data_IF_029893251954
#
_entry.id   IF_029893251954
#
_cell.length_a   1.000
_cell.length_b   1.000
_cell.length_c   1.000
_cell.angle_alpha   90.00
_cell.angle_beta   90.00
_cell.angle_gamma   90.00
#
_symmetry.space_group_name_H-M   'P 1'
#
loop_
_entity.id
_entity.type
_entity.pdbx_description
1 polymer ?
#
# COMPACT_ATOMS: atom_id res chain seq x y z
N UNK A 1 -24.41 -1.27 27.87
CA UNK A 1 -23.93 -1.44 26.36
C UNK A 1 -25.18 -2.55 25.71
N UNK A 2 -25.92 -1.66 24.53
CA UNK A 2 -26.74 -2.41 23.61
C UNK A 2 -26.55 -3.30 23.19
N UNK A 3 -27.32 -4.16 22.88
CA UNK A 3 -27.36 -5.30 22.15
C UNK A 3 -27.06 -5.21 20.27
N UNK A 4 -27.63 -3.75 19.60
CA UNK A 4 -26.68 -3.33 18.77
C UNK A 4 -25.08 -2.79 18.49
N UNK A 5 -24.24 -2.98 19.69
CA UNK A 5 -23.06 -2.95 19.74
C UNK A 5 -22.19 -4.07 19.92
N UNK A 6 -22.88 -4.75 20.39
CA UNK A 6 -22.77 -6.02 20.73
C UNK A 6 -22.74 -7.17 19.23
N UNK A 7 -23.70 -6.64 18.49
CA UNK A 7 -24.01 -7.35 17.34
C UNK A 7 -22.63 -6.52 15.82
N UNK A 8 -22.87 -5.66 16.20
CA UNK A 8 -21.54 -4.85 15.20
C UNK A 8 -19.68 -5.53 16.07
N UNK A 9 -19.65 -5.46 17.19
CA UNK A 9 -18.07 -6.06 17.53
C UNK A 9 -18.33 -7.84 16.75
N UNK A 10 -19.24 -8.23 16.97
CA UNK A 10 -19.44 -10.14 16.30
C UNK A 10 -19.35 -9.77 14.85
N UNK A 11 -19.57 -8.75 13.64
CA UNK A 11 -19.53 -8.87 12.62
C UNK A 11 -17.82 -8.68 12.42
N UNK A 12 -17.69 -7.11 12.74
CA UNK A 12 -15.99 -6.94 12.53
C UNK A 12 -15.24 -8.09 12.99
N UNK A 13 -15.73 -8.70 14.46
CA UNK A 13 -14.44 -10.22 14.43
C UNK A 13 -14.58 -11.31 13.11
N UNK A 14 -16.11 -11.16 12.91
CA UNK A 14 -16.09 -12.57 11.62
C UNK A 14 -14.84 -11.84 10.51
N UNK A 15 -15.58 -10.58 9.88
CA UNK A 15 -14.74 -10.39 8.84
C UNK A 15 -12.94 -10.46 8.84
N UNK A 16 -13.04 -9.57 9.89
CA UNK A 16 -11.09 -9.99 10.33
C UNK A 16 -10.54 -11.34 10.72
N UNK A 17 -11.39 -12.23 10.99
CA UNK A 17 -11.52 -13.87 11.12
C UNK A 17 -11.21 -14.12 10.02
N UNK A 18 -11.91 -13.37 9.00
CA UNK A 18 -11.92 -14.68 7.51
C UNK A 18 -10.39 -14.31 6.22
N UNK A 19 -10.32 -12.74 7.12
CA UNK A 19 -9.17 -11.83 5.94
C UNK A 19 -7.81 -13.31 6.60
N UNK A 20 -7.63 -12.37 8.07
CA UNK A 20 -6.27 -13.35 8.77
C UNK A 20 -6.64 -14.88 8.46
N UNK A 21 -7.27 -15.80 8.17
CA UNK A 21 -7.63 -17.13 8.07
C UNK A 21 -6.84 -17.66 6.74
N UNK A 22 -7.29 -16.81 5.66
CA UNK A 22 -6.63 -16.51 4.15
C UNK A 22 -4.97 -16.32 4.18
N UNK A 23 -4.79 -15.13 5.20
CA UNK A 23 -2.96 -14.90 5.18
C UNK A 23 -2.40 -16.16 6.05
N UNK A 24 -3.16 -17.13 6.79
CA UNK A 24 -2.65 -18.30 7.75
C UNK A 24 -2.26 -19.48 6.36
N UNK A 25 -3.38 -19.48 5.69
CA UNK A 25 -3.57 -20.62 4.14
C UNK A 25 -2.39 -20.45 3.42
N UNK A 26 -1.89 -19.08 3.07
CA UNK A 26 -0.66 -18.92 2.31
C UNK A 26 0.02 -17.82 2.90
N UNK A 27 0.94 -18.30 4.15
CA UNK A 27 1.96 -17.65 5.07
C UNK A 27 3.10 -17.43 4.40
N UNK A 28 3.63 -18.68 4.00
CA UNK A 28 4.70 -18.36 3.00
C UNK A 28 4.39 -17.28 1.62
N UNK A 29 4.04 -17.50 1.14
CA UNK A 29 3.57 -16.06 -0.22
C UNK A 29 3.53 -15.44 0.69
N UNK A 30 2.87 -14.98 2.00
CA UNK A 30 2.80 -13.25 2.42
C UNK A 30 3.86 -12.92 3.26
N UNK A 31 4.95 -14.28 3.22
CA UNK A 31 6.14 -13.65 4.03
C UNK A 31 7.39 -13.31 2.85
N UNK A 32 6.83 -14.45 1.79
CA UNK A 32 7.81 -13.86 0.41
C UNK A 32 7.43 -12.70 -0.10
N UNK A 33 6.29 -12.27 -0.56
CA UNK A 33 6.00 -10.61 -0.73
C UNK A 33 6.33 -9.61 0.48
N UNK A 34 6.68 -10.07 1.14
CA UNK A 34 6.93 -8.76 2.29
C UNK A 34 8.96 -9.15 2.43
N UNK A 35 9.21 -9.96 2.02
CA UNK A 35 11.03 -10.03 1.77
C UNK A 35 11.05 -9.27 0.24
N UNK A 36 10.15 -9.78 -0.52
CA UNK A 36 10.42 -9.20 -1.75
C UNK A 36 9.79 -7.64 -2.06
N UNK A 37 8.75 -6.86 -1.34
CA UNK A 37 8.78 -5.31 -0.96
C UNK A 37 9.74 -5.09 -0.48
N UNK A 38 10.00 -5.51 0.72
CA UNK A 38 10.97 -4.39 1.39
C UNK A 38 12.22 -4.65 0.78
N UNK A 39 12.81 -5.86 0.30
CA UNK A 39 14.21 -6.16 0.02
C UNK A 39 14.68 -5.08 -1.47
N UNK A 40 13.20 -5.16 -1.94
CA UNK A 40 13.42 -4.12 -3.68
C UNK A 40 13.21 -2.88 -3.08
N UNK A 41 12.75 -2.25 -2.40
CA UNK A 41 12.47 -0.63 -2.05
C UNK A 41 14.50 -0.78 -1.11
N UNK A 42 14.62 -1.62 0.14
CA UNK A 42 16.29 -1.43 0.40
C UNK A 42 17.05 -1.69 -0.79
N UNK A 43 17.25 -1.98 -1.90
CA UNK A 43 18.12 -2.55 -3.25
C UNK A 43 17.83 -1.15 -3.66
N UNK A 44 16.68 -0.76 -4.38
CA UNK A 44 16.58 0.61 -4.89
C UNK A 44 17.21 1.71 -4.20
N UNK A 45 17.07 1.91 -3.13
CA UNK A 45 17.98 2.79 -2.17
C UNK A 45 19.40 3.01 -2.12
N UNK A 46 19.65 1.67 -1.89
CA UNK A 46 21.64 1.29 -2.05
C UNK A 46 21.71 1.56 -3.45
N UNK A 47 21.59 1.35 -4.45
CA UNK A 47 21.32 1.75 -6.05
C UNK A 47 21.24 3.12 -6.08
N UNK A 48 20.50 3.79 -5.74
CA UNK A 48 20.56 5.41 -6.22
C UNK A 48 21.38 6.01 -5.41
N UNK A 49 21.55 6.06 -4.03
CA UNK A 49 23.25 6.56 -3.80
C UNK A 49 24.09 6.41 -4.73
N UNK A 50 24.34 5.16 -5.31
CA UNK A 50 25.37 5.50 -6.70
C UNK A 50 25.20 6.24 -7.31
N UNK A 51 23.75 6.81 -7.97
CA UNK A 51 23.52 7.40 -9.17
C UNK A 51 22.57 8.43 -8.59
N UNK A 52 23.01 9.36 -7.89
CA UNK A 52 21.75 10.70 -7.43
C UNK A 52 21.03 11.16 -8.72
N UNK A 53 21.64 10.91 -9.97
CA UNK A 53 20.62 11.82 -10.95
C UNK A 53 19.55 11.31 -10.99
N UNK A 54 19.49 9.88 -10.97
CA UNK A 54 17.89 9.40 -11.29
C UNK A 54 17.04 9.75 -9.68
N UNK A 55 17.24 9.68 -8.77
CA UNK A 55 16.75 10.27 -7.63
C UNK A 55 16.33 11.67 -7.94
N UNK A 56 17.36 12.48 -8.18
CA UNK A 56 16.93 14.00 -9.24
C UNK A 56 15.75 13.91 -9.81
N UNK A 57 15.83 13.39 -11.13
CA UNK A 57 14.98 13.05 -11.95
C UNK A 57 13.79 12.91 -11.44
N UNK A 58 13.75 11.59 -10.85
CA UNK A 58 12.37 11.54 -9.77
C UNK A 58 11.61 12.40 -8.96
N UNK A 59 12.41 13.42 -8.28
CA UNK A 59 12.08 14.23 -7.29
C UNK A 59 11.66 15.65 -8.19
N UNK A 60 11.86 15.57 -9.47
CA UNK A 60 11.34 16.63 -9.75
C UNK A 60 10.10 16.42 -10.94
N UNK A 61 10.26 14.93 -11.44
CA UNK A 61 8.97 14.44 -11.84
C UNK A 61 7.43 14.19 -10.80
N UNK A 62 7.83 13.97 -9.60
CA UNK A 62 7.23 14.10 -8.29
C UNK A 62 6.25 15.39 -8.17
N UNK A 63 7.69 16.11 -7.87
CA UNK A 63 7.16 17.81 -7.86
C UNK A 63 6.06 18.50 -8.88
N UNK A 64 6.48 18.25 -10.44
CA UNK A 64 5.32 18.28 -11.39
C UNK A 64 4.02 17.84 -11.00
N UNK A 65 3.92 16.09 -10.54
CA UNK A 65 2.62 15.84 -10.48
C UNK A 65 1.89 16.48 -9.25
N UNK A 66 2.48 17.01 -8.01
CA UNK A 66 2.13 17.88 -7.39
C UNK A 66 1.72 19.31 -7.51
N UNK A 67 2.18 19.93 -8.65
CA UNK A 67 1.81 21.31 -9.05
C UNK A 67 0.58 21.34 -10.48
N UNK A 68 0.74 20.10 -11.06
CA UNK A 68 -0.09 20.05 -12.42
C UNK A 68 -1.27 19.10 -12.14
N UNK A 69 -0.70 17.95 -11.24
CA UNK A 69 -1.32 16.66 -11.59
C UNK A 69 -2.62 15.95 -10.62
N UNK A 70 -2.90 14.79 -10.44
CA UNK A 70 -3.80 14.58 -9.84
C UNK A 70 -4.11 14.45 -8.18
N UNK A 71 -2.53 14.61 -8.28
CA UNK A 71 -1.82 15.32 -6.49
C UNK A 71 -1.87 16.26 -6.47
N UNK A 72 -2.06 17.30 -7.21
CA UNK A 72 -1.99 18.71 -6.28
C UNK A 72 -3.37 19.12 -5.35
N UNK A 73 -4.21 18.58 -5.07
CA UNK A 73 -4.72 18.82 -4.00
C UNK A 73 -4.50 17.71 -2.52
N UNK A 74 -3.80 17.17 -3.01
CA UNK A 74 -2.95 16.13 -1.66
C UNK A 74 -1.33 17.50 -1.04
N UNK A 75 -1.17 17.75 -2.02
CA UNK A 75 -0.04 18.69 -1.84
C UNK A 75 -0.53 20.12 -1.18
N UNK A 76 -1.41 20.96 -1.94
CA UNK A 76 -2.38 21.80 -0.99
C UNK A 76 -2.78 21.43 0.49
N UNK A 77 -3.64 20.06 0.77
CA UNK A 77 -3.66 19.87 2.07
C UNK A 77 -2.87 20.09 3.05
N UNK A 78 -1.68 18.90 2.43
CA UNK A 78 -0.45 18.90 3.37
C UNK A 78 0.26 20.90 3.82
N UNK A 79 0.61 21.19 2.28
CA UNK A 79 0.56 22.87 2.66
C UNK A 79 -0.22 23.34 3.37
N UNK A 80 -1.16 23.23 3.32
CA UNK A 80 -2.32 24.36 4.19
C UNK A 80 -2.16 23.70 5.91
N UNK A 81 -1.64 22.60 5.90
CA UNK A 81 -1.47 22.28 7.42
C UNK A 81 -2.65 21.26 8.14
N UNK A 82 -3.50 21.05 7.26
CA UNK A 82 -5.21 20.72 7.63
C UNK A 82 -4.93 18.94 7.71
N UNK A 83 -4.21 18.56 9.13
CA UNK A 83 -3.93 16.73 9.73
C UNK A 83 -5.38 16.17 8.91
N UNK A 84 -6.50 16.54 9.18
CA UNK A 84 -7.49 15.52 8.72
C UNK A 84 -7.49 15.51 7.52
N UNK A 85 -7.82 16.67 6.40
CA UNK A 85 -7.57 16.83 5.05
C UNK A 85 -6.43 15.66 4.63
N UNK A 86 -5.49 16.03 4.38
CA UNK A 86 -4.47 15.24 4.17
C UNK A 86 -4.40 13.98 4.65
N UNK A 87 -4.93 13.65 5.51
CA UNK A 87 -4.69 12.35 5.64
C UNK A 87 -5.83 11.68 4.95
N UNK A 88 -6.96 11.92 4.83
CA UNK A 88 -8.45 11.60 3.93
C UNK A 88 -7.63 11.44 2.56
N UNK A 89 -7.56 12.48 2.24
CA UNK A 89 -7.10 12.46 0.66
C UNK A 89 -5.92 11.52 0.33
N UNK A 90 -4.41 11.10 1.70
CA UNK A 90 -3.80 10.73 1.46
C UNK A 90 -3.72 9.09 1.19
N UNK A 91 -5.19 8.77 2.21
CA UNK A 91 -6.24 7.57 2.42
C UNK A 91 -6.58 7.14 0.80
N UNK A 92 -7.50 8.21 0.47
CA UNK A 92 -8.54 8.07 -0.62
C UNK A 92 -7.13 7.91 -1.88
N UNK A 93 -6.29 8.54 -2.19
CA UNK A 93 -5.15 7.99 -3.20
C UNK A 93 -5.02 7.19 -2.84
N UNK A 94 -3.64 6.43 -1.93
CA UNK A 94 -3.38 5.40 -1.44
C UNK A 94 -4.06 4.23 -1.37
N UNK A 95 -5.56 4.30 -1.05
CA UNK A 95 -6.17 3.28 -1.21
C UNK A 95 -7.02 2.75 -2.57
N UNK A 96 -7.65 3.82 -3.25
CA UNK A 96 -8.41 3.99 -4.68
C UNK A 96 -7.08 3.99 -5.92
N UNK A 97 -7.01 4.69 -5.66
CA UNK A 97 -5.66 5.23 -7.26
C UNK A 97 -4.85 3.77 -6.64
N UNK A 98 -4.14 4.10 -5.91
CA UNK A 98 -2.77 3.24 -5.47
C UNK A 98 -3.01 1.70 -5.12
N UNK A 99 -3.73 1.19 -4.72
CA UNK A 99 -4.18 -0.10 -4.21
C UNK A 99 -5.16 -0.77 -5.20
N UNK A 100 -6.71 -0.13 -5.14
CA UNK A 100 -8.01 -0.63 -5.78
C UNK A 100 -7.68 -0.44 -7.94
N UNK A 101 -7.62 0.68 -8.23
CA UNK A 101 -6.85 1.00 -9.86
C UNK A 101 -5.57 0.54 -10.12
N UNK A 102 -4.61 0.60 -9.36
CA UNK A 102 -3.37 0.37 -10.26
C UNK A 102 -3.53 -1.36 -9.83
N UNK A 103 -3.19 -1.76 -8.81
CA UNK A 103 -3.10 -3.16 -8.46
C UNK A 103 -4.19 -3.70 -8.84
N UNK A 104 -5.48 -4.04 -8.02
CA UNK A 104 -6.43 -4.47 -8.51
C UNK A 104 -7.25 -4.86 -9.55
N UNK A 105 -7.67 -3.94 -10.23
CA UNK A 105 -8.21 -3.55 -11.33
C UNK A 105 -7.52 -4.42 -12.53
N UNK A 106 -6.28 -4.21 -12.28
CA UNK A 106 -5.28 -4.94 -13.87
C UNK A 106 -5.02 -6.53 -13.44
N UNK A 107 -5.31 -6.81 -12.43
CA UNK A 107 -5.34 -8.08 -11.92
C UNK A 107 -6.55 -8.99 -12.11
N UNK A 108 -7.26 -8.23 -12.45
CA UNK A 108 -9.02 -9.05 -12.67
C UNK A 108 -8.86 -9.91 -13.98
N UNK A 109 -8.32 -8.88 -14.42
CA UNK A 109 -7.84 -9.67 -16.23
C UNK A 109 -6.46 -10.37 -16.72
N UNK A 110 -5.46 -10.04 -15.60
CA UNK A 110 -3.85 -10.32 -15.85
C UNK A 110 -3.47 -10.82 -14.44
N UNK A 111 -3.53 -12.34 -14.07
CA UNK A 111 -3.10 -12.83 -13.19
C UNK A 111 -1.83 -12.27 -12.42
N UNK A 112 -1.77 -12.49 -11.29
CA UNK A 112 -0.79 -11.45 -10.68
C UNK A 112 -0.50 -10.24 -11.29
N UNK A 113 -1.04 -9.46 -11.94
CA UNK A 113 -0.19 -8.15 -12.68
C UNK A 113 -0.05 -7.60 -11.51
N UNK A 114 -1.33 -7.25 -10.37
CA UNK A 114 -0.66 -6.24 -9.31
C UNK A 114 0.69 -6.55 -8.52
N UNK A 115 0.71 -7.59 -8.39
CA UNK A 115 2.57 -8.04 -7.82
C UNK A 115 3.49 -7.60 -8.67
N UNK A 116 3.42 -7.70 -10.16
CA UNK A 116 4.31 -7.13 -10.59
C UNK A 116 4.63 -5.65 -10.68
N UNK A 117 3.62 -4.93 -10.83
CA UNK A 117 3.38 -3.48 -10.50
C UNK A 117 3.57 -3.01 -8.89
N UNK A 118 3.36 -3.74 -7.82
CA UNK A 118 3.45 -3.73 -6.84
C UNK A 118 5.40 -3.79 -6.28
N UNK A 119 5.45 -4.31 -6.95
CA UNK A 119 7.29 -4.54 -7.39
C UNK A 119 7.96 -3.14 -7.98
N UNK A 120 7.28 -2.93 -8.99
CA UNK A 120 7.92 -1.36 -9.72
C UNK A 120 7.65 -0.38 -8.67
N UNK A 121 6.49 -0.06 -7.98
CA UNK A 121 6.07 0.34 -7.23
C UNK A 121 6.96 0.50 -5.81
N UNK A 122 7.61 -0.39 -5.50
CA UNK A 122 8.63 -0.61 -4.34
C UNK A 122 9.83 -0.11 -4.74
N UNK A 123 10.41 -0.55 -6.13
CA UNK A 123 11.18 0.06 -6.46
C UNK A 123 11.33 2.04 -6.82
N UNK A 124 10.33 2.64 -7.63
CA UNK A 124 10.59 3.59 -7.45
C UNK A 124 10.42 4.42 -6.15
N UNK A 125 9.73 4.00 -4.79
CA UNK A 125 9.64 4.47 -3.58
C UNK A 125 11.24 3.92 -2.96
N UNK A 126 11.99 3.03 -3.31
CA UNK A 126 13.10 3.19 -3.00
C UNK A 126 14.43 4.01 -3.82
N UNK A 127 13.88 4.50 -4.89
CA UNK A 127 14.30 5.03 -5.79
C UNK A 127 14.47 6.62 -5.45
N UNK A 128 13.30 6.79 -5.08
CA UNK A 128 13.07 8.34 -4.11
C UNK A 128 12.86 8.85 -3.17
N UNK A 129 13.10 8.30 -2.20
CA UNK A 129 12.97 7.87 -0.71
C UNK A 129 14.42 7.88 0.00
N UNK A 130 15.47 7.13 -0.83
CA UNK A 130 16.61 7.37 -0.49
C UNK A 130 17.20 8.39 0.45
N UNK A 131 17.81 8.34 1.90
CA UNK A 131 18.11 9.28 2.30
C UNK A 131 19.82 9.70 1.87
N UNK A 132 19.82 10.14 0.73
CA UNK A 132 20.87 11.02 0.40
C UNK A 132 21.38 12.20 0.82
N UNK A 133 20.58 13.08 0.59
CA UNK A 133 20.89 14.64 1.86
C UNK A 133 20.96 14.45 3.26
N UNK A 134 21.24 15.53 3.47
CA UNK A 134 21.22 15.67 5.02
C UNK A 134 19.41 16.29 5.10
N UNK A 135 19.03 16.78 4.60
CA UNK A 135 17.57 17.03 4.25
C UNK A 135 16.67 15.51 4.56
N UNK A 136 16.63 14.87 3.34
CA UNK A 136 16.17 13.59 3.70
C UNK A 136 16.89 12.86 4.50
N UNK A 137 17.74 12.21 5.04
CA UNK A 137 18.12 11.55 6.44
C UNK A 137 17.40 12.11 7.40
N UNK A 138 17.07 13.25 7.50
CA UNK A 138 16.19 13.65 8.75
C UNK A 138 15.14 13.43 8.63
N UNK A 139 14.46 13.94 7.31
CA UNK A 139 13.07 13.58 7.05
C UNK A 139 12.89 12.70 6.80
N UNK A 140 13.47 11.09 6.78
CA UNK A 140 13.49 9.69 6.75
C UNK A 140 13.15 9.22 7.83
N UNK A 141 13.89 9.86 9.27
CA UNK A 141 13.54 8.99 10.50
C UNK A 141 12.18 8.89 10.91
N UNK A 142 11.46 9.76 10.61
CA UNK A 142 9.91 10.00 10.91
C UNK A 142 9.24 8.54 9.91
N UNK A 143 9.64 9.42 8.68
CA UNK A 143 9.02 8.52 7.28
C UNK A 143 9.42 7.18 7.35
N UNK A 144 10.44 6.83 8.06
CA UNK A 144 10.88 5.42 7.94
C UNK A 144 9.16 4.73 8.00
N UNK A 145 8.49 4.97 9.23
CA UNK A 145 7.38 4.38 9.88
C UNK A 145 5.82 4.59 8.84
N UNK A 146 5.78 5.78 8.40
CA UNK A 146 5.12 5.83 6.95
C UNK A 146 5.11 4.79 6.25
N UNK A 147 6.64 4.72 5.80
CA UNK A 147 7.05 4.17 4.25
C UNK A 147 7.36 2.19 4.97
N UNK A 148 7.05 2.23 6.02
CA UNK A 148 6.58 0.47 6.55
C UNK A 148 4.77 0.41 6.64
N UNK A 149 4.68 1.48 7.24
CA UNK A 149 2.79 1.12 7.42
C UNK A 149 2.00 0.86 5.90
N UNK A 150 2.45 1.77 4.61
CA UNK A 150 1.97 2.25 3.84
C UNK A 150 2.31 0.69 2.95
N UNK A 151 4.01 0.60 2.75
CA UNK A 151 4.20 -0.99 2.24
C UNK A 151 3.55 -1.94 2.43
N UNK A 152 3.38 -1.80 3.68
CA UNK A 152 2.21 -2.88 4.24
C UNK A 152 1.00 -3.02 3.83
N UNK A 153 0.29 -1.81 3.53
CA UNK A 153 -0.62 -2.07 2.86
C UNK A 153 -0.62 -2.60 1.31
N UNK A 154 0.27 -1.96 0.43
CA UNK A 154 0.88 -2.68 -0.66
C UNK A 154 1.00 -4.28 -1.18
N UNK A 155 2.00 -4.61 0.17
CA UNK A 155 1.93 -5.92 0.48
C UNK A 155 0.74 -6.94 0.69
N UNK A 156 -0.44 -6.18 1.36
CA UNK A 156 -1.46 -6.92 1.29
C UNK A 156 -2.60 -6.85 0.32
N UNK A 157 -2.47 -5.42 -0.33
CA UNK A 157 -3.14 -5.44 -1.58
C UNK A 157 -2.57 -6.33 -2.70
N UNK A 158 -0.88 -6.40 -3.30
CA UNK A 158 -0.17 -7.89 -3.85
C UNK A 158 -0.68 -9.20 -3.51
N UNK A 159 -0.45 -9.45 -2.33
CA UNK A 159 -1.53 -10.57 -1.75
C UNK A 159 -2.64 -10.85 -2.23
N UNK A 160 -3.69 -10.00 -1.75
CA UNK A 160 -5.03 -10.55 -2.57
C UNK A 160 -4.76 -10.46 -3.99
N UNK A 161 -4.28 -9.59 -4.48
CA UNK A 161 -3.84 -10.25 -6.15
C UNK A 161 -3.70 -11.44 -6.29
N UNK A 162 -2.45 -11.72 -5.66
CA UNK A 162 -2.06 -13.47 -5.76
C UNK A 162 -3.11 -14.30 -5.13
N UNK A 163 -3.41 -14.47 -4.70
CA UNK A 163 -4.77 -14.80 -4.23
C UNK A 163 -5.83 -15.10 -5.13
N UNK A 164 -6.26 -14.16 -5.67
CA UNK A 164 -6.81 -13.84 -6.71
C UNK A 164 -6.40 -14.77 -8.21
N UNK A 165 -5.00 -14.65 -8.67
CA UNK A 165 -4.43 -15.43 -9.90
C UNK A 165 -4.40 -16.43 -9.48
N UNK A 166 -4.02 -17.20 -7.98
CA UNK A 166 -3.91 -18.28 -7.88
C UNK A 166 -4.89 -19.16 -8.00
N UNK A 167 -6.36 -18.24 -7.45
CA UNK A 167 -7.93 -19.34 -7.48
C UNK A 167 -7.95 -18.94 -8.74
N UNK A 168 -7.73 -18.49 -9.44
CA UNK A 168 -8.43 -18.58 -11.04
C UNK A 168 -7.17 -19.77 -12.32
N UNK A 169 -6.07 -19.54 -11.90
CA UNK A 169 -4.92 -20.74 -12.04
C UNK A 169 -5.34 -22.16 -12.11
N UNK A 170 -5.59 -21.86 -10.16
CA UNK A 170 -5.44 -23.15 -9.67
C UNK A 170 -7.08 -23.30 -8.61
N UNK A 171 -8.58 -23.57 -9.86
CA UNK A 171 -9.69 -23.25 -9.17
C UNK A 171 -9.87 -24.33 -7.99
N UNK A 172 -9.56 -25.79 -7.66
CA UNK A 172 -9.35 -26.62 -6.77
C UNK A 172 -8.83 -26.27 -5.62
N UNK A 173 -7.75 -24.96 -6.01
CA UNK A 173 -7.54 -24.30 -4.34
C UNK A 173 -8.11 -23.77 -3.29
N UNK A 174 -9.47 -23.22 -3.53
CA UNK A 174 -10.45 -22.24 -3.40
C UNK A 174 -11.70 -23.71 -3.29
N UNK A 175 -11.57 -24.67 -3.92
CA UNK A 175 -13.01 -25.84 -4.01
C UNK A 175 -13.82 -25.26 -4.95
N UNK A 176 -13.49 -24.58 -6.07
CA UNK A 176 -13.92 -24.72 -7.43
C UNK A 176 -13.50 -25.54 -8.60
N UNK A 177 -14.76 -25.87 -9.12
CA UNK A 177 -14.52 -26.96 -10.49
C UNK A 177 -14.27 -26.24 -11.54
N UNK A 178 -14.47 -25.25 -11.81
CA UNK A 178 -14.14 -24.49 -12.81
C UNK A 178 -13.35 -23.18 -12.56
N UNK A 179 -12.55 -23.28 -13.74
CA UNK A 179 -11.97 -21.50 -13.68
C UNK A 179 -13.19 -19.94 -13.29
N UNK A 180 -14.06 -19.73 -13.96
CA UNK A 180 -14.88 -19.22 -13.68
C UNK A 180 -15.68 -19.08 -12.14
N UNK A 181 -15.96 -20.31 -12.01
CA UNK A 181 -15.61 -19.97 -10.15
C UNK A 181 -14.71 -20.14 -9.67
N UNK A 182 -13.45 -20.13 -9.79
CA UNK A 182 -12.11 -20.21 -9.34
C UNK A 182 -11.97 -18.68 -9.19
N UNK A 183 -12.63 -17.87 -10.44
CA UNK A 183 -12.25 -16.48 -10.47
C UNK A 183 -13.15 -15.85 -9.45
N UNK A 184 -14.78 -16.01 -9.56
CA UNK A 184 -15.48 -15.62 -8.49
C UNK A 184 -14.97 -15.39 -6.62
N UNK A 185 -14.70 -17.19 -6.42
CA UNK A 185 -14.68 -17.21 -5.16
C UNK A 185 -13.03 -16.65 -4.48
N UNK A 186 -11.87 -16.74 -5.76
CA UNK A 186 -11.20 -15.26 -5.87
C UNK A 186 -11.17 -13.72 -5.44
N UNK A 187 -12.20 -13.59 -6.51
CA UNK A 187 -12.50 -12.26 -6.03
C UNK A 187 -13.09 -11.87 -4.34
N UNK A 188 -13.92 -12.97 -4.23
CA UNK A 188 -14.48 -12.84 -2.85
C UNK A 188 -13.55 -12.87 -1.61
N UNK A 189 -12.20 -13.99 -2.16
CA UNK A 189 -11.09 -13.83 -1.37
C UNK A 189 -10.35 -12.59 -0.96
N UNK A 190 -10.55 -11.96 -2.24
CA UNK A 190 -9.59 -10.74 -2.20
C UNK A 190 -9.89 -9.60 -1.66
N UNK A 191 -11.14 -9.67 -1.68
CA UNK A 191 -12.15 -8.05 -1.18
C UNK A 191 -11.74 -8.06 0.86
N UNK A 192 -12.30 -9.67 1.00
CA UNK A 192 -11.76 -9.71 2.77
C UNK A 192 -10.35 -9.09 2.57
N UNK A 193 -9.23 -9.27 1.96
CA UNK A 193 -8.20 -8.85 1.92
C UNK A 193 -8.17 -7.31 2.52
N UNK A 194 -8.70 -6.97 1.28
CA UNK A 194 -9.23 -5.59 0.76
C UNK A 194 -9.49 -4.60 2.77
N UNK A 195 -9.92 -5.20 3.16
CA UNK A 195 -10.46 -4.89 4.82
C UNK A 195 -9.27 -4.35 5.15
N UNK A 196 -8.18 -5.24 4.87
CA UNK A 196 -6.81 -5.40 6.30
C UNK A 196 -6.13 -3.82 5.29
N UNK A 197 -6.21 -4.23 3.68
CA UNK A 197 -5.28 -2.94 3.35
C UNK A 197 -6.23 -1.66 3.81
N UNK A 198 -7.10 -1.75 3.35
CA UNK A 198 -8.07 -0.39 3.91
C UNK A 198 -7.67 0.46 5.50
N UNK A 199 -7.74 -0.75 6.36
CA UNK A 199 -6.98 -0.32 7.54
C UNK A 199 -6.02 -0.31 7.41
N UNK A 200 -5.10 -0.68 7.22
CA UNK A 200 -3.76 -0.35 7.52
C UNK A 200 -3.07 0.88 6.38
N UNK A 201 -3.93 1.32 5.15
CA UNK A 201 -3.30 2.38 4.69
C UNK A 201 -3.84 3.57 5.42
N UNK A 202 -5.30 3.56 6.25
CA UNK A 202 -5.72 4.37 6.93
C UNK A 202 -5.46 5.14 8.07
N UNK A 203 -4.80 4.27 8.55
CA UNK A 203 -3.23 4.20 9.83
C UNK A 203 -2.31 4.60 9.15
N UNK A 204 -1.67 4.46 7.88
CA UNK A 204 -0.66 4.83 7.80
C UNK A 204 -1.02 6.22 7.17
N UNK A 205 -2.00 6.86 6.83
CA UNK A 205 -2.73 8.28 6.14
C UNK A 205 -2.55 9.48 7.19
N UNK A 206 -3.03 8.56 8.46
CA UNK A 206 -3.12 8.91 9.50
C UNK A 206 -1.78 9.70 10.28
N UNK A 207 -0.89 8.54 10.20
CA UNK A 207 0.52 8.85 10.82
C UNK A 207 1.31 10.01 9.53
N UNK A 208 1.24 9.76 8.60
CA UNK A 208 1.37 10.35 7.55
C UNK A 208 1.13 11.72 7.71
N UNK A 209 0.17 12.16 7.76
CA UNK A 209 -0.44 13.53 7.80
C UNK A 209 0.15 14.25 9.19
N UNK A 210 0.14 13.40 10.09
CA UNK A 210 0.60 14.11 11.81
C UNK A 210 2.36 14.21 11.40
N UNK A 211 2.59 13.32 10.72
CA UNK A 211 4.19 13.27 10.53
C UNK A 211 4.85 14.45 9.60
N UNK A 212 4.47 14.59 8.37
CA UNK A 212 4.58 15.87 7.86
C UNK A 212 4.28 17.06 8.11
N UNK A 213 3.21 17.14 8.62
CA UNK A 213 2.59 18.49 8.92
C UNK A 213 3.31 18.99 10.11
N UNK A 214 3.72 18.32 11.12
CA UNK A 214 3.50 18.47 12.83
C UNK A 214 5.12 18.02 12.78
N UNK A 215 6.16 16.85 12.76
CA UNK A 215 7.19 16.39 12.92
C UNK A 215 8.00 16.88 11.80
N UNK A 216 8.12 16.70 10.59
CA UNK A 216 9.18 17.13 9.67
C UNK A 216 9.58 18.44 9.65
N UNK A 217 8.73 19.56 9.36
CA UNK A 217 9.35 20.75 9.94
C UNK A 217 10.43 21.15 10.75
N UNK A 218 10.01 19.82 11.63
CA UNK A 218 10.88 20.46 13.14
C UNK A 218 12.24 19.80 13.51
N UNK A 219 12.35 18.91 12.40
CA UNK A 219 13.34 18.33 12.08
C UNK A 219 14.85 19.11 10.72
N UNK A 220 13.79 19.60 9.94
CA UNK A 220 14.62 20.22 8.59
C UNK A 220 15.06 21.57 8.61
N UNK A 221 14.38 22.62 9.65
CA UNK A 221 14.32 23.39 9.84
C UNK A 221 15.27 23.91 11.05
#
# INVERSE_FOLDING_TARGET
>A
MNSESAGAVSRASQVLGHATSIMREYRRTYIALNLAYYGTVAVAMVFVAFHPFIQQALIESVALSFSEGPLASVAEAYTGGNVFEAGLLTFAVNFFAGTVVVLFVPSLLIPFGGVGIGLVRATLWGLLLAPTTRELQLAMIPHAVTLLLEGQGYILAMFATWVHGHALIKPGSVGATSHLQGWAKGLARSLWLYVLVAITLAIAAVYEAIEVILIVPHLIN
#
